data_IF_257057093396
#
_entry.id   IF_257057093396
#
_cell.length_a   1.000
_cell.length_b   1.000
_cell.length_c   1.000
_cell.angle_alpha   90.00
_cell.angle_beta   90.00
_cell.angle_gamma   90.00
#
_symmetry.space_group_name_H-M   'P 1'
#
loop_
_entity.id
_entity.type
_entity.pdbx_description
1 polymer ?
#
# COMPACT_ATOMS: atom_id res chain seq x y z
N UNK A 1 18.86 4.18 -44.71
CA UNK A 1 17.65 4.43 -44.33
C UNK A 1 17.78 4.93 -45.59
N UNK A 2 16.30 5.22 -46.74
CA UNK A 2 16.03 5.41 -47.51
C UNK A 2 15.40 6.78 -47.23
N UNK A 3 15.51 7.75 -48.13
CA UNK A 3 14.84 8.92 -47.81
C UNK A 3 13.38 8.93 -47.08
N UNK A 4 12.36 8.10 -47.77
CA UNK A 4 11.56 8.21 -47.05
C UNK A 4 11.29 7.64 -45.18
N UNK A 5 12.71 6.99 -45.06
CA UNK A 5 12.57 6.51 -43.77
C UNK A 5 13.16 7.74 -42.52
N UNK A 6 13.77 8.74 -43.49
CA UNK A 6 14.04 9.96 -42.33
C UNK A 6 12.56 11.26 -42.59
N UNK A 7 11.89 10.83 -43.62
CA UNK A 7 10.86 11.77 -43.83
C UNK A 7 9.61 10.96 -42.68
N UNK A 8 9.50 9.98 -42.74
CA UNK A 8 8.61 9.21 -41.60
C UNK A 8 8.72 9.64 -40.19
N UNK A 9 10.04 9.85 -40.01
CA UNK A 9 10.21 10.09 -38.34
C UNK A 9 9.71 11.52 -37.79
N UNK A 10 9.33 11.39 -36.80
CA UNK A 10 8.57 12.78 -35.82
C UNK A 10 6.86 12.42 -35.82
N UNK A 11 6.84 13.38 -35.56
CA UNK A 11 4.90 13.27 -34.92
C UNK A 11 3.93 13.11 -36.08
N UNK A 12 2.89 12.81 -36.40
CA UNK A 12 2.07 12.52 -37.50
C UNK A 12 0.17 12.56 -36.71
N UNK A 13 -0.44 13.37 -36.97
CA UNK A 13 -1.79 13.39 -36.68
C UNK A 13 -2.10 12.74 -37.71
N UNK A 14 -2.72 11.02 -37.22
CA UNK A 14 -3.53 10.10 -37.72
C UNK A 14 -5.07 10.45 -38.49
N UNK A 15 -5.69 10.22 -38.88
CA UNK A 15 -7.78 10.01 -38.89
C UNK A 15 -8.25 8.99 -39.96
N UNK A 16 -9.14 8.65 -39.47
CA UNK A 16 -9.62 7.39 -39.90
C UNK A 16 -11.20 7.41 -39.37
N UNK A 17 -12.03 7.40 -40.27
CA UNK A 17 -13.88 8.01 -39.67
C UNK A 17 -13.52 8.85 -38.82
N UNK A 18 -14.23 8.82 -38.10
CA UNK A 18 -14.27 9.41 -36.78
C UNK A 18 -13.06 9.41 -35.80
N UNK A 19 -12.14 8.61 -35.81
CA UNK A 19 -11.17 8.58 -34.74
C UNK A 19 -9.85 9.00 -35.30
N UNK A 20 -9.54 9.65 -34.30
CA UNK A 20 -8.17 10.67 -34.51
C UNK A 20 -7.20 10.19 -33.75
N UNK A 21 -5.58 10.07 -33.96
CA UNK A 21 -4.51 9.66 -32.95
C UNK A 21 -3.29 10.36 -33.32
N UNK A 22 -2.18 10.42 -32.46
CA UNK A 22 -1.23 11.50 -32.35
C UNK A 22 -0.13 10.17 -32.67
N UNK A 23 0.80 10.03 -33.75
CA UNK A 23 1.53 8.72 -34.23
C UNK A 23 3.05 9.19 -33.76
N UNK A 24 4.19 8.35 -32.84
CA UNK A 24 5.23 9.40 -32.89
C UNK A 24 6.61 8.02 -33.69
N UNK A 25 6.80 8.42 -34.58
CA UNK A 25 7.93 7.62 -35.50
C UNK A 25 9.31 7.63 -34.72
N UNK A 26 10.08 6.82 -34.58
CA UNK A 26 11.94 6.86 -33.83
C UNK A 26 12.31 6.43 -35.20
N UNK A 27 13.53 6.68 -35.13
CA UNK A 27 14.48 6.86 -36.43
C UNK A 27 15.15 5.12 -36.20
N UNK A 28 14.52 4.48 -35.32
CA UNK A 28 15.52 3.25 -34.64
C UNK A 28 13.63 1.83 -35.22
N UNK A 29 12.62 2.26 -35.70
CA UNK A 29 11.86 1.25 -36.52
C UNK A 29 10.74 1.24 -35.60
N UNK A 30 10.36 2.06 -34.03
CA UNK A 30 9.64 2.02 -33.51
C UNK A 30 8.39 3.41 -33.75
N UNK A 31 7.34 2.64 -33.29
CA UNK A 31 6.41 3.70 -33.43
C UNK A 31 5.45 3.58 -32.00
N UNK A 32 4.66 4.62 -31.63
CA UNK A 32 3.61 4.77 -30.64
C UNK A 32 2.71 5.64 -31.56
N UNK A 33 1.35 5.76 -30.42
CA UNK A 33 0.39 6.25 -30.77
C UNK A 33 -0.31 6.93 -29.23
N UNK A 34 -0.97 7.85 -29.71
CA UNK A 34 -2.04 8.14 -28.78
C UNK A 34 -2.97 8.82 -29.26
N UNK A 35 -4.24 8.56 -28.46
CA UNK A 35 -6.03 9.11 -28.27
C UNK A 35 -5.71 10.43 -27.88
N UNK A 36 -5.91 11.69 -28.35
CA UNK A 36 -5.85 12.82 -27.71
C UNK A 36 -6.87 12.98 -26.71
N UNK A 37 -8.48 12.33 -27.17
CA UNK A 37 -9.38 12.69 -26.14
C UNK A 37 -9.63 11.64 -24.83
N UNK A 38 -8.47 10.54 -24.72
CA UNK A 38 -9.05 10.20 -23.46
C UNK A 38 -7.29 9.44 -23.26
N UNK A 39 -6.60 10.10 -23.78
CA UNK A 39 -4.59 9.19 -23.56
C UNK A 39 -4.80 8.07 -23.56
N UNK A 40 -5.50 7.42 -23.84
CA UNK A 40 -5.19 5.76 -24.23
C UNK A 40 -3.85 5.94 -25.55
N UNK A 41 -3.16 4.84 -25.73
CA UNK A 41 -2.22 5.01 -26.50
C UNK A 41 -1.96 4.02 -26.77
N UNK A 42 -0.98 3.20 -27.82
CA UNK A 42 -0.09 1.66 -27.73
C UNK A 42 1.00 1.57 -28.99
N UNK A 43 1.99 1.17 -28.78
CA UNK A 43 3.42 0.77 -28.83
C UNK A 43 3.71 -0.10 -30.21
N UNK A 44 4.41 -0.01 -30.86
CA UNK A 44 4.79 -0.42 -32.23
C UNK A 44 6.18 -0.79 -32.81
N UNK A 45 6.35 -1.60 -34.00
CA UNK A 45 7.23 -1.54 -35.16
C UNK A 45 6.57 -0.74 -36.29
N UNK A 46 7.65 -0.13 -37.01
CA UNK A 46 7.36 0.16 -38.73
C UNK A 46 8.50 -0.19 -39.59
N UNK A 47 8.34 -0.68 -40.44
CA UNK A 47 9.25 -1.23 -41.71
C UNK A 47 8.90 -0.80 -43.05
N UNK A 48 9.97 -0.33 -43.45
CA UNK A 48 9.80 -0.32 -44.90
C UNK A 48 10.19 -1.79 -45.90
N UNK A 49 8.94 -1.72 -46.86
CA UNK A 49 8.48 -2.56 -47.62
C UNK A 49 8.06 -2.12 -48.94
N UNK A 50 9.24 -2.48 -49.85
CA UNK A 50 8.82 -1.81 -51.60
C UNK A 50 8.06 -0.69 -51.11
N UNK A 51 7.43 -0.28 -51.84
CA UNK A 51 5.82 0.78 -51.91
C UNK A 51 4.87 0.87 -50.66
N UNK A 52 5.35 0.14 -49.64
CA UNK A 52 4.42 0.22 -48.32
C UNK A 52 5.41 0.68 -47.04
N UNK A 53 4.93 0.93 -46.17
CA UNK A 53 5.78 0.99 -44.70
C UNK A 53 4.72 0.31 -43.83
N UNK A 54 5.09 -1.05 -43.69
CA UNK A 54 4.62 -1.67 -42.67
C UNK A 54 4.16 -1.53 -41.09
N UNK A 55 3.26 -1.09 -40.34
CA UNK A 55 2.91 -1.09 -39.35
C UNK A 55 2.84 -2.16 -38.32
N UNK A 56 3.20 -2.56 -37.27
CA UNK A 56 3.13 -4.36 -36.52
C UNK A 56 2.61 -3.40 -35.25
N UNK A 57 1.55 -2.98 -34.55
CA UNK A 57 1.21 -3.13 -33.10
C UNK A 57 1.13 -4.09 -32.52
N UNK A 58 1.91 -3.65 -31.14
CA UNK A 58 2.05 -4.87 -30.19
C UNK A 58 0.59 -5.22 -29.15
N UNK A 59 0.13 -6.50 -29.27
CA UNK A 59 -1.34 -7.27 -28.55
C UNK A 59 -2.52 -6.45 -29.32
N UNK A 60 -2.67 -6.08 -30.69
CA UNK A 60 -3.44 -6.07 -31.57
C UNK A 60 -3.62 -6.69 -32.91
N UNK A 61 -4.09 -6.91 -33.49
CA UNK A 61 -4.51 -7.29 -34.51
C UNK A 61 -4.88 -6.78 -35.75
N UNK A 62 -4.66 -5.66 -35.46
CA UNK A 62 -4.51 -4.42 -36.42
C UNK A 62 -3.37 -4.38 -37.73
N UNK A 63 -3.58 -4.44 -38.43
CA UNK A 63 -3.20 -4.06 -40.08
C UNK A 63 -2.88 -2.83 -40.73
N UNK A 64 -1.69 -2.37 -41.01
CA UNK A 64 -1.90 -1.11 -41.32
C UNK A 64 -0.57 -1.12 -42.15
N UNK A 65 -0.51 0.10 -43.33
CA UNK A 65 0.26 0.48 -44.27
C UNK A 65 0.20 1.87 -44.98
N UNK A 66 1.40 2.29 -44.49
CA UNK A 66 1.62 3.90 -45.47
C UNK A 66 2.08 3.49 -46.60
N UNK A 67 1.17 4.91 -47.74
CA UNK A 67 1.72 4.45 -49.07
C UNK A 67 2.93 4.89 -49.43
N UNK A 68 4.12 4.77 -50.09
CA UNK A 68 5.32 5.67 -50.21
C UNK A 68 5.23 6.28 -51.60
N UNK A 69 5.67 7.81 -52.50
CA UNK A 69 6.72 8.13 -51.29
C UNK A 69 5.90 8.78 -50.05
N UNK A 70 6.77 9.34 -48.47
CA UNK A 70 6.26 9.84 -47.66
C UNK A 70 5.81 11.46 -48.42
N UNK A 71 4.57 11.64 -48.21
CA UNK A 71 4.50 13.20 -48.24
C UNK A 71 3.60 13.91 -46.89
N UNK A 72 4.44 14.89 -46.15
CA UNK A 72 4.18 15.19 -44.75
C UNK A 72 3.13 15.99 -44.78
N UNK A 73 2.78 16.90 -45.62
CA UNK A 73 1.43 17.47 -45.81
C UNK A 73 -0.03 16.86 -45.89
N UNK A 74 0.46 15.79 -46.55
CA UNK A 74 -0.80 14.78 -47.50
C UNK A 74 -0.96 12.96 -47.61
N UNK A 75 -0.16 12.42 -46.40
CA UNK A 75 0.06 11.43 -46.29
C UNK A 75 -0.94 10.38 -46.31
N UNK A 76 -1.29 9.23 -46.89
CA UNK A 76 -2.18 8.34 -46.87
C UNK A 76 -1.50 6.59 -46.52
N UNK A 77 -2.71 5.61 -46.42
CA UNK A 77 -2.14 4.87 -45.84
C UNK A 77 -3.88 3.57 -45.98
N UNK A 78 -3.73 2.62 -45.94
CA UNK A 78 -4.76 1.85 -45.74
C UNK A 78 -4.51 0.91 -44.22
N UNK A 79 -5.53 0.69 -43.41
CA UNK A 79 -6.20 0.33 -42.50
C UNK A 79 -6.77 -0.69 -42.09
N UNK A 80 -6.97 -1.87 -41.42
CA UNK A 80 -7.75 -3.08 -40.75
C UNK A 80 -7.94 -3.25 -39.49
N UNK A 81 -8.86 -3.00 -38.55
CA UNK A 81 -9.42 -3.41 -37.55
C UNK A 81 -10.35 -4.00 -37.44
N UNK A 82 -11.39 -4.42 -36.12
CA UNK A 82 -12.04 -4.65 -35.78
C UNK A 82 -13.03 -3.75 -35.83
N UNK A 83 -13.26 -2.21 -35.59
CA UNK A 83 -14.02 -1.36 -36.23
C UNK A 83 -13.61 -0.80 -37.08
N UNK A 84 -13.20 -2.00 -38.43
CA UNK A 84 -13.17 -0.75 -39.31
C UNK A 84 -12.58 -1.46 -40.66
N UNK A 85 -12.55 -1.34 -41.84
CA UNK A 85 -11.27 -1.31 -42.88
C UNK A 85 -11.60 -0.12 -43.85
N UNK A 86 -10.09 0.22 -44.31
CA UNK A 86 -10.44 1.57 -45.37
C UNK A 86 -9.03 2.22 -45.26
N UNK A 87 -9.04 3.37 -46.37
CA UNK A 87 -7.45 4.05 -46.34
C UNK A 87 -7.92 5.16 -45.20
N UNK A 88 -6.70 5.50 -44.45
CA UNK A 88 -6.72 6.79 -43.86
C UNK A 88 -5.93 8.08 -44.20
N UNK A 89 -6.12 9.03 -43.74
CA UNK A 89 -5.29 10.60 -43.89
C UNK A 89 -4.09 10.86 -42.80
N UNK A 90 -3.17 11.20 -43.11
CA UNK A 90 -2.15 11.30 -42.34
C UNK A 90 -1.61 13.13 -42.20
N UNK A 91 -0.91 13.40 -41.18
CA UNK A 91 0.01 15.33 -41.32
C UNK A 91 0.78 14.67 -40.64
N UNK A 92 1.89 15.07 -41.07
CA UNK A 92 2.95 15.38 -39.93
C UNK A 92 2.79 16.71 -39.40
N UNK A 93 2.59 16.32 -38.24
CA UNK A 93 2.72 17.87 -37.15
C UNK A 93 4.06 18.02 -36.66
N UNK A 94 4.59 18.99 -37.74
CA UNK A 94 5.55 19.95 -37.12
C UNK A 94 5.65 19.81 -35.53
N UNK A 95 7.11 19.19 -34.66
CA UNK A 95 7.84 19.20 -33.46
C UNK A 95 7.43 20.63 -32.80
N UNK A 96 6.19 20.90 -32.06
CA UNK A 96 6.13 22.49 -31.25
C UNK A 96 7.37 23.21 -31.51
N UNK A 97 8.00 23.89 -32.30
CA UNK A 97 9.12 24.91 -32.17
C UNK A 97 9.44 24.48 -30.82
N UNK A 98 10.56 24.21 -30.52
CA UNK A 98 11.19 23.89 -28.95
C UNK A 98 11.57 25.22 -28.55
N UNK A 99 11.00 26.09 -27.49
CA UNK A 99 10.97 27.81 -27.58
C UNK A 99 12.95 27.53 -27.63
N UNK A 100 13.63 28.55 -28.70
CA UNK A 100 14.75 28.95 -28.45
C UNK A 100 15.44 28.00 -27.32
N UNK A 101 16.38 27.34 -27.42
CA UNK A 101 16.83 26.94 -25.92
C UNK A 101 17.26 28.07 -25.18
N UNK A 102 16.26 28.56 -23.90
CA UNK A 102 16.77 29.65 -23.23
C UNK A 102 18.37 29.22 -22.31
N UNK A 103 19.26 29.99 -22.41
CA UNK A 103 20.57 30.08 -21.84
C UNK A 103 20.24 28.98 -20.59
N UNK A 104 20.36 27.47 -20.92
CA UNK A 104 20.95 26.95 -19.67
C UNK A 104 21.44 27.36 -18.82
N UNK A 105 21.80 28.64 -18.14
CA UNK A 105 22.14 29.17 -16.96
C UNK A 105 21.68 28.30 -15.97
N UNK A 106 22.13 27.59 -14.90
CA UNK A 106 21.60 27.33 -14.01
C UNK A 106 21.59 28.39 -13.29
N UNK A 107 20.30 28.01 -12.29
CA UNK A 107 19.81 28.97 -11.28
C UNK A 107 21.25 29.56 -10.55
N UNK A 108 21.64 30.87 -10.33
CA UNK A 108 22.42 30.98 -9.82
C UNK A 108 22.31 30.94 -8.26
N UNK A 109 21.74 31.19 -7.46
CA UNK A 109 21.27 30.73 -6.53
C UNK A 109 21.79 28.57 -5.85
N UNK A 110 21.53 27.85 -6.72
CA UNK A 110 21.61 26.66 -6.29
C UNK A 110 23.13 26.27 -7.31
N UNK A 111 23.40 26.80 -8.22
CA UNK A 111 25.08 27.18 -8.72
C UNK A 111 25.81 27.34 -7.85
N UNK A 112 25.62 27.65 -6.94
CA UNK A 112 26.61 28.01 -5.95
C UNK A 112 26.94 26.90 -4.94
N UNK A 113 25.92 26.06 -4.56
CA UNK A 113 25.62 25.20 -3.39
C UNK A 113 26.42 23.70 -3.68
N UNK A 114 26.79 22.73 -2.83
CA UNK A 114 27.89 21.58 -3.12
C UNK A 114 26.23 21.04 -3.53
N UNK A 115 26.67 19.80 -4.48
CA UNK A 115 25.22 18.25 -4.47
C UNK A 115 24.96 17.94 -3.44
N UNK A 116 25.67 17.88 -2.40
CA UNK A 116 25.14 17.33 -1.40
C UNK A 116 24.28 18.24 -0.59
N UNK A 117 23.62 19.29 -1.18
CA UNK A 117 22.44 19.72 -0.73
C UNK A 117 21.53 19.46 -1.67
N UNK A 118 21.09 18.99 -2.66
CA UNK A 118 20.21 18.33 -3.58
C UNK A 118 18.92 17.44 -2.15
N UNK A 119 18.21 17.67 -2.89
CA UNK A 119 16.82 16.94 -1.99
C UNK A 119 17.04 15.28 -1.83
N UNK A 120 17.40 14.87 -3.20
CA UNK A 120 17.78 13.04 -3.00
C UNK A 120 18.85 12.59 -1.95
N UNK A 121 19.53 13.57 -1.16
CA UNK A 121 20.94 13.28 -0.61
C UNK A 121 20.75 12.87 0.26
N UNK A 122 19.02 12.45 1.03
CA UNK A 122 18.95 12.21 2.32
C UNK A 122 19.75 11.11 3.05
N UNK A 123 20.15 10.99 4.26
CA UNK A 123 20.79 9.95 5.12
C UNK A 123 20.33 8.85 5.43
N UNK A 124 18.59 9.73 6.40
CA UNK A 124 17.35 8.37 6.23
C UNK A 124 16.48 8.46 5.82
N UNK A 125 15.31 8.17 5.95
CA UNK A 125 13.92 8.32 5.90
C UNK A 125 13.10 7.65 6.84
N UNK A 126 12.28 7.97 7.36
CA UNK A 126 11.10 7.79 8.08
C UNK A 126 9.63 7.43 7.52
N UNK A 127 8.87 7.06 7.64
CA UNK A 127 7.04 6.63 7.06
C UNK A 127 6.91 6.58 8.18
N UNK A 128 5.70 7.00 8.81
CA UNK A 128 4.50 6.64 9.97
C UNK A 128 3.37 7.21 9.26
N UNK A 129 2.89 5.78 8.99
CA UNK A 129 0.92 5.85 8.30
C UNK A 129 0.52 6.94 8.91
N UNK A 130 0.73 7.22 10.40
CA UNK A 130 -0.49 7.56 11.63
C UNK A 130 0.05 9.72 11.19
N UNK A 131 0.81 9.59 10.45
CA UNK A 131 1.49 10.80 10.84
C UNK A 131 0.69 12.03 10.04
N UNK A 132 0.64 13.05 11.19
CA UNK A 132 -0.14 14.22 10.63
C UNK A 132 -1.83 13.94 9.80
N UNK A 133 -2.15 12.78 9.60
CA UNK A 133 -3.39 12.13 9.59
C UNK A 133 -4.44 13.86 10.44
N UNK A 134 -5.12 14.45 9.33
CA UNK A 134 -6.32 15.43 9.78
C UNK A 134 -7.19 14.56 10.41
N UNK A 135 -8.35 14.96 11.59
CA UNK A 135 -9.18 14.17 12.87
C UNK A 135 -9.98 13.82 12.06
N UNK A 136 -10.47 14.68 11.05
CA UNK A 136 -11.70 14.46 9.68
C UNK A 136 -11.55 13.16 8.97
N UNK A 137 -10.21 12.72 8.91
CA UNK A 137 -9.71 11.45 7.93
C UNK A 137 -9.33 10.07 8.48
N UNK A 138 -9.87 9.77 9.67
CA UNK A 138 -9.64 8.45 10.24
C UNK A 138 -9.38 7.19 9.59
N UNK A 139 -9.58 7.30 8.31
CA UNK A 139 -9.47 5.86 7.47
C UNK A 139 -8.20 6.68 6.22
N UNK A 140 -7.23 7.26 6.25
CA UNK A 140 -6.47 8.35 5.21
C UNK A 140 -5.27 8.20 5.71
N UNK A 141 -4.32 7.20 4.95
CA UNK A 141 -2.76 6.99 5.46
C UNK A 141 -2.37 8.22 5.40
N UNK A 142 -1.05 8.65 6.18
CA UNK A 142 0.03 9.85 5.83
C UNK A 142 0.71 9.53 4.45
N UNK A 143 0.44 10.69 3.88
CA UNK A 143 1.44 11.16 2.66
C UNK A 143 2.89 11.82 3.21
N UNK A 144 3.43 11.70 4.08
CA UNK A 144 4.49 12.67 4.29
C UNK A 144 5.26 11.32 4.55
N UNK A 145 6.76 11.88 3.79
CA UNK A 145 7.72 11.44 4.34
C UNK A 145 8.55 12.41 4.99
N UNK A 146 9.25 11.57 6.35
CA UNK A 146 10.47 12.56 6.82
C UNK A 146 11.65 11.94 6.37
N UNK A 147 12.34 12.80 6.23
CA UNK A 147 13.68 13.28 5.85
C UNK A 147 14.74 13.78 6.21
N UNK A 148 15.63 13.42 6.97
CA UNK A 148 16.81 13.53 7.36
C UNK A 148 18.11 13.27 7.05
N UNK A 149 19.06 14.74 6.98
CA UNK A 149 19.99 14.52 6.05
C UNK A 149 21.79 14.63 6.78
N UNK A 150 22.66 14.45 6.22
CA UNK A 150 23.59 14.72 7.37
C UNK A 150 24.28 15.51 7.54
N UNK A 151 23.88 16.74 7.76
CA UNK A 151 24.18 18.08 8.35
C UNK A 151 22.84 18.13 9.20
N UNK A 152 22.12 17.17 9.56
CA UNK A 152 21.60 17.26 10.86
C UNK A 152 19.97 17.88 10.06
N UNK A 153 19.95 18.41 8.94
CA UNK A 153 18.36 19.13 8.54
C UNK A 153 17.35 17.83 8.32
N UNK A 154 16.22 18.41 8.89
CA UNK A 154 15.07 17.45 8.71
C UNK A 154 14.08 18.33 7.63
N UNK A 155 13.35 17.29 6.74
CA UNK A 155 12.56 17.89 5.80
C UNK A 155 11.35 16.70 5.81
N UNK A 156 10.20 17.51 5.41
CA UNK A 156 8.95 16.55 5.35
C UNK A 156 8.43 17.02 4.16
N UNK A 157 8.66 15.65 3.06
CA UNK A 157 8.01 15.42 1.93
C UNK A 157 6.76 14.82 1.63
N UNK A 158 5.23 15.66 1.16
CA UNK A 158 4.58 15.32 0.86
C UNK A 158 4.20 14.66 -0.66
N UNK A 159 4.60 13.18 -0.72
CA UNK A 159 4.70 12.12 -2.06
C UNK A 159 3.60 12.37 -2.48
N UNK A 160 2.16 13.06 -2.13
CA UNK A 160 1.13 12.77 -3.17
C UNK A 160 0.62 14.30 -3.79
N UNK A 161 1.53 15.20 -2.83
CA UNK A 161 1.39 16.70 -4.04
C UNK A 161 2.45 17.09 -4.81
N UNK A 162 3.62 16.18 -3.85
CA UNK A 162 4.98 16.73 -4.66
C UNK A 162 5.69 15.91 -5.50
N UNK A 163 5.36 15.15 -5.61
CA UNK A 163 5.94 13.80 -6.63
C UNK A 163 4.84 14.13 -7.76
N UNK A 164 5.37 14.36 -8.94
CA UNK A 164 4.79 13.67 -10.29
C UNK A 164 5.04 12.68 -10.89
N UNK A 165 3.84 11.69 -11.63
CA UNK A 165 4.07 10.46 -12.12
C UNK A 165 4.15 10.94 -13.73
N UNK A 166 4.54 12.09 -14.05
CA UNK A 166 4.51 12.13 -15.53
C UNK A 166 6.28 11.97 -16.07
N UNK A 167 6.50 10.75 -17.06
CA UNK A 167 7.57 10.62 -17.62
C UNK A 167 8.57 11.82 -18.41
N UNK A 168 9.47 12.46 -17.84
CA UNK A 168 10.32 13.60 -18.51
C UNK A 168 11.54 12.52 -19.41
N UNK A 169 11.57 13.24 -20.56
CA UNK A 169 12.56 13.10 -21.91
C UNK A 169 13.79 13.50 -20.93
N UNK A 170 15.08 12.90 -21.24
CA UNK A 170 16.21 12.95 -20.61
C UNK A 170 16.57 14.54 -20.74
N UNK A 171 16.01 15.41 -22.05
CA UNK A 171 16.04 16.73 -21.67
C UNK A 171 15.47 17.86 -20.88
N UNK A 172 14.31 16.87 -20.91
CA UNK A 172 13.29 17.69 -19.53
C UNK A 172 13.90 17.43 -18.28
N UNK A 173 14.49 15.89 -17.78
CA UNK A 173 15.14 16.01 -16.83
C UNK A 173 16.35 16.44 -16.37
N UNK A 174 17.25 17.26 -17.70
CA UNK A 174 18.68 17.92 -17.33
C UNK A 174 18.15 19.48 -16.99
N UNK A 175 17.26 19.93 -18.07
CA UNK A 175 16.01 21.33 -17.68
C UNK A 175 15.68 21.41 -16.50
N UNK A 176 14.76 20.26 -15.50
CA UNK A 176 14.54 20.41 -14.60
C UNK A 176 15.43 20.48 -13.25
N UNK A 177 16.54 19.88 -13.92
CA UNK A 177 17.52 19.96 -12.81
C UNK A 177 18.55 21.19 -12.45
N UNK A 178 18.60 21.86 -13.73
CA UNK A 178 19.41 22.83 -14.12
C UNK A 178 18.28 24.49 -13.50
N UNK A 179 17.07 24.21 -13.99
CA UNK A 179 15.94 25.23 -13.06
C UNK A 179 15.76 24.69 -11.63
N UNK A 180 16.08 23.77 -10.82
CA UNK A 180 16.15 23.75 -9.35
C UNK A 180 16.18 25.26 -8.74
N UNK A 181 14.82 24.95 -7.69
CA UNK A 181 15.09 26.50 -6.77
C UNK A 181 15.76 25.61 -5.18
N UNK A 182 15.79 26.44 -4.68
CA UNK A 182 16.50 26.54 -3.19
C UNK A 182 14.99 26.24 -2.39
N UNK A 183 14.63 25.00 -1.73
CA UNK A 183 13.60 24.99 -1.14
C UNK A 183 13.81 24.79 0.54
N UNK A 184 12.92 23.95 1.33
CA UNK A 184 12.85 24.05 2.95
C UNK A 184 14.11 23.25 3.03
N UNK A 185 14.37 23.44 4.36
CA UNK A 185 16.18 22.92 5.00
C UNK A 185 17.42 23.91 3.91
N UNK A 186 16.83 24.38 2.79
CA UNK A 186 18.05 25.22 2.20
C UNK A 186 18.69 23.77 1.55
N UNK A 187 17.52 23.00 0.87
CA UNK A 187 17.80 21.93 -0.03
C UNK A 187 17.80 22.45 -1.63
N UNK A 188 18.81 21.53 -2.99
CA UNK A 188 18.21 21.83 -3.97
C UNK A 188 17.22 20.85 -4.48
N UNK A 189 15.92 21.78 -5.08
CA UNK A 189 14.97 20.80 -5.57
C UNK A 189 14.79 20.82 -6.91
N UNK A 190 14.56 19.69 -7.65
CA UNK A 190 14.34 20.15 -9.56
C UNK A 190 13.09 20.63 -9.37
N UNK A 191 12.94 21.42 -10.73
CA UNK A 191 11.97 21.69 -10.95
C UNK A 191 10.34 20.88 -11.01
N UNK A 192 11.10 19.59 -11.24
CA UNK A 192 9.79 18.52 -11.13
C UNK A 192 10.11 17.79 -10.27
N UNK A 193 9.59 16.94 -9.27
CA UNK A 193 9.76 15.81 -8.53
C UNK A 193 9.39 14.68 -9.08
N UNK A 194 9.90 13.71 -9.95
CA UNK A 194 9.82 13.00 -10.94
C UNK A 194 10.40 11.87 -10.19
N UNK A 195 10.13 10.46 -10.61
CA UNK A 195 11.14 9.05 -10.74
C UNK A 195 12.41 9.46 -11.69
N UNK A 196 12.63 9.95 -12.04
CA UNK A 196 14.17 10.39 -13.13
C UNK A 196 14.48 11.28 -12.03
N UNK A 197 14.31 12.40 -12.07
CA UNK A 197 14.99 13.74 -11.28
C UNK A 197 15.52 13.49 -9.32
N UNK A 198 14.46 12.37 -8.90
CA UNK A 198 14.38 12.51 -7.41
C UNK A 198 14.06 10.54 -7.15
N UNK A 199 15.38 9.42 -7.64
CA UNK A 199 14.66 8.43 -7.78
C UNK A 199 14.94 7.93 -6.40
N UNK A 200 15.66 7.89 -5.39
CA UNK A 200 15.64 7.67 -3.60
C UNK A 200 14.50 8.16 -3.01
N UNK A 201 14.17 9.06 -3.35
CA UNK A 201 12.87 9.44 -2.42
C UNK A 201 11.26 9.18 -3.29
N UNK A 202 11.27 9.01 -4.59
CA UNK A 202 10.94 8.17 -5.21
C UNK A 202 10.48 6.69 -4.72
N UNK A 203 11.67 5.62 -4.40
CA UNK A 203 11.97 4.65 -3.97
C UNK A 203 11.42 4.30 -2.60
N UNK A 204 11.38 5.63 -1.86
CA UNK A 204 10.74 5.99 -0.61
C UNK A 204 9.39 5.92 -0.42
N UNK A 205 8.79 6.65 -1.41
CA UNK A 205 7.18 6.64 -2.18
C UNK A 205 6.74 5.38 -2.00
N UNK A 206 7.36 4.50 -3.12
CA UNK A 206 6.85 3.15 -3.37
C UNK A 206 6.77 2.22 -2.09
N UNK A 207 7.75 2.25 -1.31
CA UNK A 207 7.99 1.88 -0.21
C UNK A 207 6.72 1.97 0.51
N UNK A 208 6.73 3.29 1.30
CA UNK A 208 5.25 3.30 1.84
C UNK A 208 4.12 3.34 0.98
N UNK A 209 4.00 3.47 -0.21
CA UNK A 209 2.91 2.92 -0.79
C UNK A 209 2.15 1.79 -0.40
N UNK A 210 3.48 0.87 -0.70
CA UNK A 210 3.58 -1.10 0.08
C UNK A 210 3.36 -1.13 1.44
N UNK A 211 3.22 -0.43 2.13
CA UNK A 211 3.28 -0.54 3.46
C UNK A 211 1.73 -0.52 3.80
N UNK A 212 1.22 1.02 3.05
CA UNK A 212 -0.07 1.08 3.52
C UNK A 212 -1.00 -0.07 2.29
N UNK A 213 -0.94 -0.27 1.43
CA UNK A 213 -1.48 -1.38 0.63
C UNK A 213 -1.53 -3.10 1.21
N UNK A 214 0.03 -3.53 2.00
CA UNK A 214 -0.46 -4.14 2.81
C UNK A 214 -1.07 -4.17 4.20
N UNK A 215 -0.92 -2.97 4.76
CA UNK A 215 -1.94 -2.85 5.85
C UNK A 215 -3.25 -2.59 5.37
N UNK A 216 -4.23 -2.39 4.01
CA UNK A 216 -5.17 -2.28 3.69
C UNK A 216 -5.64 -3.56 3.54
N UNK A 217 -4.97 -4.57 2.82
CA UNK A 217 -4.97 -5.62 2.25
C UNK A 217 -5.61 -6.63 3.65
N UNK A 218 -4.74 -6.30 4.54
CA UNK A 218 -5.11 -7.13 6.22
C UNK A 218 -6.10 -6.34 6.63
N UNK A 219 -6.57 -5.00 6.17
CA UNK A 219 -7.88 -4.78 6.84
C UNK A 219 -8.77 -5.39 5.94
N UNK A 220 -8.64 -5.69 4.58
CA UNK A 220 -10.05 -5.62 3.68
C UNK A 220 -10.04 -7.62 4.20
N UNK A 221 -8.65 -8.43 4.15
CA UNK A 221 -8.62 -9.79 4.24
C UNK A 221 -9.64 -9.97 5.56
N UNK A 222 -9.65 -9.22 6.61
CA UNK A 222 -10.08 -8.94 7.95
C UNK A 222 -11.90 -8.74 7.80
N UNK A 223 -11.88 -7.72 6.61
CA UNK A 223 -13.50 -7.02 6.84
C UNK A 223 -14.27 -8.36 5.85
N UNK A 224 -13.97 -8.92 4.87
CA UNK A 224 -14.31 -10.32 4.52
C UNK A 224 -14.74 -11.18 4.99
N UNK A 225 -13.98 -11.52 6.43
CA UNK A 225 -14.16 -12.43 7.00
C UNK A 225 -15.16 -12.32 7.84
N UNK A 226 -15.65 -11.20 8.46
CA UNK A 226 -16.34 -10.81 9.36
C UNK A 226 -17.77 -10.53 8.82
N UNK A 227 -18.14 -9.71 7.35
CA UNK A 227 -19.27 -9.85 6.51
C UNK A 227 -19.76 -11.67 6.36
N UNK A 228 -18.76 -12.36 5.81
CA UNK A 228 -19.43 -13.75 5.27
C UNK A 228 -19.64 -14.56 6.43
N UNK A 229 -18.99 -13.73 7.78
CA UNK A 229 -19.73 -14.71 9.67
C UNK A 229 -20.97 -13.82 9.79
N UNK A 230 -21.77 -12.70 9.45
CA UNK A 230 -22.42 -12.28 10.19
C UNK A 230 -23.67 -13.33 8.72
N UNK A 231 -23.23 -13.58 7.81
CA UNK A 231 -24.29 -14.35 6.41
C UNK A 231 -24.15 -15.27 6.79
N UNK A 232 -23.73 -16.33 7.37
CA UNK A 232 -23.54 -17.27 7.98
C UNK A 232 -24.43 -17.96 9.31
N UNK A 233 -24.74 -17.06 9.63
CA UNK A 233 -25.61 -17.30 11.21
C UNK A 233 -26.93 -17.57 10.42
N UNK A 234 -27.66 -19.14 10.47
CA UNK A 234 -28.79 -19.01 10.22
C UNK A 234 -29.79 -18.44 11.44
N UNK A 235 -30.92 -18.03 10.94
CA UNK A 235 -31.72 -17.47 11.43
C UNK A 235 -31.99 -18.33 13.10
N UNK A 236 -31.62 -18.28 13.73
CA UNK A 236 -31.99 -19.14 14.81
C UNK A 236 -33.29 -19.30 15.31
N UNK A 237 -34.43 -20.59 14.96
CA UNK A 237 -35.86 -20.20 15.74
C UNK A 237 -35.79 -20.13 17.42
N UNK A 238 -36.37 -19.41 17.81
CA UNK A 238 -36.72 -18.76 19.60
C UNK A 238 -37.08 -20.22 19.97
N UNK A 239 -36.32 -20.68 20.98
CA UNK A 239 -36.94 -21.80 21.80
C UNK A 239 -35.90 -23.04 21.73
N UNK A 240 -35.98 -23.75 22.86
CA UNK A 240 -35.31 -25.08 23.41
C UNK A 240 -33.50 -25.54 22.86
N UNK A 241 -32.95 -25.15 24.42
CA UNK A 241 -31.66 -25.73 23.83
C UNK A 241 -31.48 -27.22 23.83
N UNK A 242 -30.57 -27.75 22.38
CA UNK A 242 -30.38 -28.90 22.18
C UNK A 242 -29.16 -29.90 22.86
N UNK A 243 -29.11 -30.89 23.23
CA UNK A 243 -28.17 -31.40 23.72
C UNK A 243 -26.91 -31.27 23.12
N UNK A 244 -25.44 -31.45 23.27
CA UNK A 244 -23.96 -31.59 23.14
C UNK A 244 -23.98 -33.08 22.39
N UNK A 245 -23.63 -32.83 21.51
CA UNK A 245 -22.87 -33.89 20.66
C UNK A 245 -22.08 -33.40 19.33
N UNK A 246 -21.43 -32.80 18.99
CA UNK A 246 -21.14 -32.90 17.49
C UNK A 246 -19.80 -32.65 17.38
N UNK A 247 -18.94 -33.77 16.72
CA UNK A 247 -17.32 -33.57 17.17
C UNK A 247 -17.19 -33.19 15.77
N UNK A 248 -16.93 -31.99 15.36
CA UNK A 248 -16.46 -31.34 14.57
C UNK A 248 -14.51 -31.94 14.26
N UNK A 249 -14.32 -32.53 12.88
CA UNK A 249 -13.31 -33.18 12.51
C UNK A 249 -12.35 -31.73 11.76
N UNK A 250 -12.00 -31.43 12.20
CA UNK A 250 -10.97 -30.31 11.84
C UNK A 250 -9.84 -31.05 10.55
N UNK A 251 -9.87 -30.78 9.56
CA UNK A 251 -9.46 -31.12 8.30
C UNK A 251 -7.77 -29.95 8.47
N UNK A 252 -6.64 -30.39 8.37
CA UNK A 252 -5.09 -29.67 8.92
C UNK A 252 -5.21 -29.40 7.18
N UNK A 253 -4.77 -27.89 6.94
CA UNK A 253 -3.94 -27.25 5.80
C UNK A 253 -2.46 -27.59 6.16
N UNK A 254 -1.80 -27.82 5.20
CA UNK A 254 -0.83 -28.53 4.79
C UNK A 254 -0.22 -26.76 4.44
N UNK A 255 1.30 -26.28 5.44
CA UNK A 255 2.07 -25.27 4.95
C UNK A 255 2.18 -24.22 5.91
N UNK A 256 1.20 -24.06 7.23
CA UNK A 256 1.47 -22.93 7.98
C UNK A 256 1.95 -23.45 9.24
N UNK A 257 3.60 -23.09 9.56
CA UNK A 257 4.30 -23.28 10.20
C UNK A 257 4.07 -22.74 11.99
N UNK A 258 2.89 -23.29 12.46
CA UNK A 258 2.44 -22.60 13.83
C UNK A 258 4.15 -22.60 14.64
N UNK A 259 4.62 -21.36 14.80
CA UNK A 259 5.63 -20.71 15.44
C UNK A 259 5.11 -21.54 17.36
N UNK A 260 5.69 -22.21 17.74
CA UNK A 260 5.82 -22.74 18.50
C UNK A 260 4.86 -23.88 19.18
N UNK A 261 4.07 -24.89 18.58
CA UNK A 261 3.91 -26.33 19.20
C UNK A 261 4.63 -26.59 20.72
N UNK A 262 3.88 -25.65 21.55
CA UNK A 262 4.73 -25.78 23.03
C UNK A 262 4.52 -28.23 23.01
N UNK A 263 5.62 -28.92 23.70
CA UNK A 263 6.01 -30.00 23.65
C UNK A 263 4.48 -30.14 24.71
N UNK A 264 3.34 -31.13 24.44
CA UNK A 264 2.79 -31.48 25.39
C UNK A 264 3.07 -32.47 26.99
N UNK A 265 2.49 -31.63 27.38
CA UNK A 265 3.15 -31.94 28.51
C UNK A 265 4.51 -30.75 29.61
N UNK A 266 4.78 -29.98 28.63
CA UNK A 266 5.20 -28.69 29.33
C UNK A 266 4.09 -27.97 30.51
N UNK A 267 4.67 -27.64 32.03
CA UNK A 267 3.95 -26.88 33.41
C UNK A 267 3.32 -25.66 32.96
N UNK A 268 2.24 -25.99 32.90
CA UNK A 268 2.07 -24.21 32.56
C UNK A 268 2.20 -23.36 33.56
N UNK A 269 2.03 -21.94 33.77
CA UNK A 269 2.66 -21.16 35.09
C UNK A 269 1.27 -20.44 35.46
N UNK A 270 2.20 -19.80 36.38
CA UNK A 270 1.29 -18.81 37.51
C UNK A 270 1.79 -17.38 36.94
N UNK A 271 0.68 -16.58 36.45
CA UNK A 271 1.19 -14.86 35.92
C UNK A 271 1.95 -14.27 37.09
N UNK A 272 2.69 -13.34 37.35
CA UNK A 272 3.36 -12.35 37.68
C UNK A 272 2.11 -11.25 38.44
N UNK A 273 2.18 -11.91 39.86
CA UNK A 273 1.20 -10.98 40.74
C UNK A 273 -0.37 -11.36 39.97
N UNK A 274 -0.59 -12.24 39.74
CA UNK A 274 -1.96 -12.82 38.99
C UNK A 274 -2.40 -11.93 37.49
N UNK A 275 -1.38 -11.09 37.19
CA UNK A 275 -1.51 -10.03 35.97
C UNK A 275 -0.83 -10.57 34.56
N UNK A 276 -1.81 -10.32 33.87
CA UNK A 276 -1.49 -10.79 32.39
C UNK A 276 -1.61 -9.30 31.40
N UNK A 277 -0.66 -8.71 31.07
CA UNK A 277 -0.66 -8.31 29.79
C UNK A 277 -0.72 -9.09 28.20
N UNK A 278 -2.32 -9.33 27.87
CA UNK A 278 -2.08 -10.23 26.33
C UNK A 278 -1.69 -9.35 25.43
N UNK A 279 -0.70 -8.00 25.24
CA UNK A 279 -0.44 -7.56 24.04
C UNK A 279 -0.45 -5.66 23.56
N UNK A 280 -0.32 -5.43 22.44
CA UNK A 280 -0.10 -4.03 22.55
C UNK A 280 1.09 -3.44 22.64
N UNK A 281 1.10 -2.11 23.06
CA UNK A 281 2.79 -1.33 23.25
C UNK A 281 2.97 -1.04 24.70
N UNK A 282 3.05 -1.37 25.65
CA UNK A 282 3.81 -0.96 26.87
C UNK A 282 3.87 -2.72 27.67
N UNK A 283 5.21 -2.93 27.90
CA UNK A 283 5.55 -3.98 28.54
C UNK A 283 5.72 -3.68 30.03
N UNK A 284 5.41 -4.38 30.90
CA UNK A 284 5.39 -4.07 32.54
C UNK A 284 6.10 -5.06 33.28
N UNK A 285 7.10 -5.02 34.23
CA UNK A 285 7.75 -5.84 34.79
C UNK A 285 6.84 -6.42 36.21
N UNK A 286 6.31 -5.72 36.15
CA UNK A 286 5.01 -6.04 37.43
C UNK A 286 4.34 -7.31 37.20
N UNK A 287 3.98 -7.61 36.01
CA UNK A 287 3.03 -8.46 35.22
C UNK A 287 3.56 -9.69 34.31
N UNK A 288 3.11 -10.44 33.44
CA UNK A 288 3.37 -11.14 33.14
C UNK A 288 2.94 -10.71 31.56
N UNK A 289 3.96 -10.54 30.65
CA UNK A 289 3.33 -9.92 29.42
C UNK A 289 3.75 -11.25 28.22
N UNK A 290 2.40 -11.44 27.57
CA UNK A 290 2.06 -12.43 26.59
C UNK A 290 2.74 -11.47 25.29
N UNK A 291 3.36 -12.09 24.53
CA UNK A 291 3.59 -11.81 23.14
C UNK A 291 4.03 -12.61 22.43
N UNK A 292 3.64 -12.56 21.24
CA UNK A 292 4.15 -13.80 19.79
C UNK A 292 5.56 -13.20 18.97
N UNK A 293 5.49 -12.10 19.32
CA UNK A 293 6.73 -11.74 18.71
C UNK A 293 6.54 -11.66 16.80
N UNK A 294 5.54 -10.67 16.79
CA UNK A 294 4.78 -10.38 15.52
C UNK A 294 5.46 -8.52 15.40
N UNK A 295 6.82 -9.44 14.22
CA UNK A 295 6.82 -7.87 13.83
C UNK A 295 6.37 -6.88 13.33
N UNK A 296 4.70 -7.37 12.74
CA UNK A 296 4.31 -5.99 12.32
C UNK A 296 3.39 -6.19 13.34
N UNK A 297 3.11 -6.20 14.86
CA UNK A 297 2.21 -6.33 15.45
C UNK A 297 1.91 -4.47 16.28
N UNK A 298 3.65 -3.96 16.07
CA UNK A 298 3.92 -2.32 16.58
C UNK A 298 4.39 -2.66 18.23
N UNK A 299 4.71 -3.79 18.33
CA UNK A 299 5.22 -4.58 19.92
C UNK A 299 6.83 -4.32 20.10
N UNK A 300 7.06 -4.21 20.92
CA UNK A 300 8.50 -4.78 20.77
C UNK A 300 8.99 -5.93 20.53
N UNK A 301 9.96 -6.68 19.91
CA UNK A 301 10.69 -8.00 19.57
C UNK A 301 11.35 -8.19 20.77
N UNK A 302 12.03 -7.47 21.27
CA UNK A 302 13.32 -7.63 22.49
C UNK A 302 13.21 -6.91 23.48
N UNK A 303 14.18 -7.76 24.77
CA UNK A 303 14.16 -6.71 26.12
C UNK A 303 12.45 -7.31 27.00
N UNK A 304 11.53 -7.83 26.51
CA UNK A 304 10.17 -7.93 27.39
C UNK A 304 10.53 -8.46 28.59
N UNK A 305 10.40 -7.94 29.44
CA UNK A 305 9.95 -8.46 31.13
C UNK A 305 8.99 -9.17 31.54
N UNK A 306 9.44 -10.42 31.88
CA UNK A 306 8.72 -11.80 32.26
C UNK A 306 7.88 -11.89 30.83
N UNK A 307 8.78 -12.32 29.84
CA UNK A 307 8.24 -12.35 28.68
C UNK A 307 7.48 -13.76 28.06
N UNK A 308 6.45 -14.14 28.01
CA UNK A 308 5.87 -15.35 27.32
C UNK A 308 5.54 -15.57 26.01
N UNK A 309 6.57 -16.38 25.52
CA UNK A 309 5.88 -16.32 23.92
C UNK A 309 4.76 -16.96 23.80
N UNK A 310 3.67 -16.67 23.63
CA UNK A 310 2.36 -16.56 23.03
C UNK A 310 1.44 -15.49 22.89
N UNK A 311 0.64 -15.91 22.22
CA UNK A 311 -1.23 -14.73 22.11
C UNK A 311 -1.85 -15.12 22.99
N UNK A 312 -2.78 -14.47 23.26
CA UNK A 312 -4.02 -14.14 23.87
C UNK A 312 -5.47 -16.10 23.76
N UNK A 313 -4.82 -16.31 22.34
CA UNK A 313 -5.39 -17.64 22.04
C UNK A 313 -4.98 -18.82 22.56
N UNK A 314 -3.32 -18.50 23.45
CA UNK A 314 -2.92 -19.33 23.85
C UNK A 314 -2.61 -19.75 25.02
N UNK A 315 -3.81 -18.89 25.84
CA UNK A 315 -3.32 -18.41 27.41
C UNK A 315 -3.96 -19.74 28.08
N UNK A 316 -5.08 -20.18 27.47
CA UNK A 316 -5.18 -21.72 28.42
C UNK A 316 -3.98 -22.94 27.82
N UNK A 317 -3.36 -22.92 27.33
CA UNK A 317 -2.08 -23.75 27.47
C UNK A 317 -1.42 -22.82 28.01
N UNK A 318 -0.64 -22.10 28.09
CA UNK A 318 0.15 -21.18 29.04
C UNK A 318 0.08 -21.38 30.64
N UNK A 319 -1.34 -21.04 30.90
CA UNK A 319 -1.12 -20.19 31.99
C UNK A 319 -2.01 -21.13 33.11
N UNK A 320 -2.21 -21.57 34.59
CA UNK A 320 -3.22 -22.89 34.95
C UNK A 320 -4.35 -21.92 35.59
N UNK A 321 -5.81 -22.84 35.53
CA UNK A 321 -6.90 -22.69 35.57
C UNK A 321 -7.43 -21.53 36.91
N UNK A 322 -7.89 -20.69 36.75
CA UNK A 322 -8.18 -20.05 37.43
C UNK A 322 -6.84 -18.91 38.53
N UNK A 323 -5.45 -19.30 37.85
CA UNK A 323 -4.68 -18.36 37.88
C UNK A 323 -4.27 -16.32 37.47
N UNK A 324 -5.38 -16.18 36.72
CA UNK A 324 -5.13 -15.31 35.42
C UNK A 324 -6.37 -14.02 36.39
N UNK A 325 -5.99 -13.01 37.66
CA UNK A 325 -6.88 -11.89 38.52
C UNK A 325 -7.34 -11.04 37.80
N UNK A 326 -6.18 -10.14 37.02
CA UNK A 326 -6.42 -8.68 35.83
C UNK A 326 -5.73 -9.29 34.62
N UNK A 327 -6.36 -8.88 33.44
CA UNK A 327 -5.92 -9.42 31.76
C UNK A 327 -6.20 -7.78 31.90
N UNK A 328 -5.31 -7.64 30.64
CA UNK A 328 -5.12 -6.06 30.36
C UNK A 328 -4.45 -6.04 28.95
N UNK A 329 -4.34 -5.24 28.39
CA UNK A 329 -3.72 -4.94 27.05
C UNK A 329 -3.59 -2.94 26.73
N UNK A 330 -2.42 -2.59 26.08
CA UNK A 330 -2.50 -1.20 25.54
C UNK A 330 -2.06 -1.16 23.73
N UNK A 331 -3.13 -0.73 23.58
CA UNK A 331 -3.48 0.03 21.97
C UNK A 331 -3.12 -1.84 21.67
N UNK A 332 -3.64 -2.63 21.68
CA UNK A 332 -3.38 -3.88 21.20
C UNK A 332 -4.38 -4.06 19.60
N UNK A 333 -4.13 -3.88 18.46
CA UNK A 333 -4.82 -4.18 17.51
C UNK A 333 -6.10 -5.29 17.43
N UNK A 334 -7.21 -4.85 16.72
CA UNK A 334 -8.47 -5.66 16.94
C UNK A 334 -8.26 -7.34 16.02
N UNK A 335 -6.98 -6.89 14.92
CA UNK A 335 -6.72 -7.70 14.00
C UNK A 335 -5.54 -8.38 14.14
N UNK A 336 -4.74 -8.01 15.58
CA UNK A 336 -3.64 -9.62 15.71
C UNK A 336 -4.66 -10.37 16.20
N UNK A 337 -5.88 -10.18 16.96
CA UNK A 337 -6.78 -11.31 17.54
C UNK A 337 -7.29 -12.47 17.43
N UNK A 338 -7.41 -13.48 17.41
CA UNK A 338 -8.38 -14.33 17.13
C UNK A 338 -9.47 -13.99 18.02
N UNK A 339 -10.39 -12.93 18.68
CA UNK A 339 -11.39 -12.85 18.91
C UNK A 339 -12.37 -14.44 19.97
N UNK A 340 -12.61 -14.79 19.21
CA UNK A 340 -13.08 -16.26 19.58
C UNK A 340 -12.83 -17.11 20.43
N UNK A 341 -11.69 -17.38 19.61
CA UNK A 341 -10.78 -18.40 20.36
C UNK A 341 -9.92 -17.69 21.72
N UNK A 342 -9.59 -16.42 21.26
CA UNK A 342 -8.56 -15.91 22.44
C UNK A 342 -9.47 -15.58 24.07
N UNK A 343 -10.73 -15.18 23.81
CA UNK A 343 -11.89 -14.88 24.79
C UNK A 343 -12.31 -16.46 25.78
N UNK A 344 -12.08 -17.46 24.60
CA UNK A 344 -12.70 -18.40 25.30
C UNK A 344 -11.36 -19.24 26.03
N UNK A 345 -9.93 -18.95 25.63
CA UNK A 345 -8.74 -19.12 26.17
C UNK A 345 -8.69 -18.36 27.14
N UNK A 346 -9.03 -17.52 27.51
CA UNK A 346 -9.11 -16.34 28.76
C UNK A 346 -9.91 -17.04 29.66
N UNK A 347 -11.01 -17.22 29.47
CA UNK A 347 -11.74 -17.90 30.24
C UNK A 347 -11.67 -19.23 30.81
N UNK A 348 -10.49 -19.74 30.58
CA UNK A 348 -10.26 -20.79 31.04
C UNK A 348 -8.96 -20.79 32.12
N UNK A 349 -8.59 -19.45 32.25
CA UNK A 349 -7.25 -19.25 33.05
C UNK A 349 -7.87 -18.08 34.07
N UNK A 350 -9.30 -17.43 33.66
CA UNK A 350 -9.26 -16.17 34.60
C UNK A 350 -9.99 -16.80 35.85
N UNK A 351 -9.82 -16.26 37.14
CA UNK A 351 -10.25 -16.45 38.51
C UNK A 351 -11.81 -16.25 38.39
N UNK A 352 -12.49 -16.52 39.32
CA UNK A 352 -13.70 -16.12 39.52
C UNK A 352 -13.80 -14.74 40.16
N UNK A 353 -14.47 -14.08 39.40
CA UNK A 353 -14.64 -12.47 39.59
C UNK A 353 -13.35 -11.33 39.05
N UNK A 354 -12.81 -12.20 37.88
CA UNK A 354 -11.15 -11.41 37.31
C UNK A 354 -11.96 -10.45 36.33
N UNK A 355 -11.09 -9.53 36.59
CA UNK A 355 -10.91 -7.91 35.78
C UNK A 355 -10.44 -8.46 34.42
N UNK A 356 -11.21 -7.50 33.53
CA UNK A 356 -10.77 -7.07 32.59
C UNK A 356 -10.51 -6.06 31.71
N UNK A 357 -9.48 -5.43 31.21
CA UNK A 357 -9.39 -3.82 31.04
C UNK A 357 -8.48 -3.67 29.89
N UNK A 358 -9.02 -3.84 28.88
CA UNK A 358 -8.32 -3.55 27.58
C UNK A 358 -8.65 -2.59 26.72
N UNK A 359 -7.55 -1.98 26.56
CA UNK A 359 -7.43 -1.06 25.15
C UNK A 359 -7.26 -1.52 24.24
N UNK A 360 -7.67 -1.45 23.17
CA UNK A 360 -8.49 -2.36 21.90
C UNK A 360 -8.26 -1.12 20.61
N UNK A 361 -7.94 -1.31 19.33
CA UNK A 361 -7.86 -0.52 18.53
C UNK A 361 -8.53 -1.27 17.32
N UNK A 362 -10.22 -0.47 17.69
CA UNK A 362 -10.94 -0.91 16.92
C UNK A 362 -11.04 0.40 16.00
N UNK A 363 -11.32 0.03 14.78
CA UNK A 363 -11.62 0.72 13.70
C UNK A 363 -13.36 1.22 13.34
N UNK A 364 -14.33 0.16 13.09
CA UNK A 364 -15.61 -0.07 13.49
C UNK A 364 -16.64 -0.33 14.78
N UNK A 365 -17.30 -0.06 14.46
CA UNK A 365 -18.32 -0.57 15.45
C UNK A 365 -18.50 -2.10 15.59
N UNK A 366 -18.68 -2.16 13.97
CA UNK A 366 -19.51 -3.98 14.08
C UNK A 366 -17.71 -4.45 14.63
N UNK A 367 -16.94 -3.97 14.62
CA UNK A 367 -15.64 -4.58 15.72
C UNK A 367 -16.14 -4.63 17.24
N UNK A 368 -16.24 -3.30 17.74
CA UNK A 368 -16.59 -3.49 19.00
C UNK A 368 -17.58 -4.21 19.33
N UNK A 369 -18.71 -4.57 18.67
CA UNK A 369 -19.90 -5.22 18.78
C UNK A 369 -19.50 -6.45 19.09
N UNK A 370 -18.54 -6.77 17.90
CA UNK A 370 -17.94 -8.56 17.79
C UNK A 370 -16.91 -8.76 18.92
N UNK A 371 -16.35 -7.39 19.57
CA UNK A 371 -15.39 -8.02 20.83
C UNK A 371 -16.37 -7.86 21.75
N UNK A 372 -17.19 -7.26 22.27
CA UNK A 372 -18.50 -7.36 23.25
C UNK A 372 -19.06 -8.80 23.18
N UNK A 373 -19.41 -9.01 22.07
CA UNK A 373 -20.64 -10.30 21.88
C UNK A 373 -19.09 -11.53 21.86
N UNK A 374 -18.03 -11.88 21.93
CA UNK A 374 -16.64 -12.71 21.72
C UNK A 374 -16.38 -12.51 23.68
N UNK A 375 -16.53 -11.89 24.30
CA UNK A 375 -16.38 -12.10 25.38
C UNK A 375 -17.43 -12.20 26.22
N UNK A 376 -19.08 -11.82 25.81
CA UNK A 376 -20.03 -12.32 26.42
C UNK A 376 -20.39 -13.52 26.40
N UNK A 377 -20.09 -14.16 25.08
CA UNK A 377 -20.44 -15.74 24.57
C UNK A 377 -19.18 -16.74 25.15
N UNK A 378 -18.40 -16.25 25.98
CA UNK A 378 -17.16 -16.76 26.72
C UNK A 378 -17.40 -17.02 28.05
N UNK A 379 -18.67 -16.20 28.36
CA UNK A 379 -19.09 -16.33 30.05
C UNK A 379 -18.73 -15.08 30.71
N UNK A 380 -17.77 -13.94 30.20
CA UNK A 380 -17.56 -12.57 30.71
C UNK A 380 -18.87 -12.06 30.98
N UNK A 381 -19.01 -11.48 32.30
CA UNK A 381 -20.24 -10.34 32.47
C UNK A 381 -19.82 -8.79 32.41
N UNK A 382 -20.89 -8.01 32.63
CA UNK A 382 -20.58 -6.25 32.31
C UNK A 382 -19.67 -5.76 31.44
N UNK A 383 -19.90 -6.35 30.77
CA UNK A 383 -19.07 -6.58 29.09
C UNK A 383 -19.26 -5.03 28.62
N UNK A 384 -18.67 -4.24 28.88
CA UNK A 384 -18.88 -2.76 28.54
C UNK A 384 -17.15 -2.45 27.45
N UNK A 385 -17.96 -1.96 25.91
CA UNK A 385 -17.45 -1.08 24.84
C UNK A 385 -17.67 0.46 24.77
N UNK A 386 -16.49 1.21 25.03
CA UNK A 386 -16.61 2.15 24.87
C UNK A 386 -15.33 3.15 24.19
N UNK A 387 -15.39 4.01 23.79
CA UNK A 387 -14.34 4.92 22.66
C UNK A 387 -14.50 4.69 21.39
N UNK A 388 -13.40 4.70 20.45
CA UNK A 388 -13.66 4.69 19.02
C UNK A 388 -11.96 4.85 19.02
N UNK A 389 -11.60 4.48 17.58
CA UNK A 389 -10.71 4.31 17.06
C UNK A 389 -8.96 3.40 18.06
N UNK A 390 -7.99 4.42 18.03
CA UNK A 390 -7.04 3.90 18.95
C UNK A 390 -7.29 3.64 20.70
N UNK A 391 -8.78 4.37 21.25
CA UNK A 391 -9.18 4.60 22.44
C UNK A 391 -9.90 4.03 22.55
N UNK A 392 -10.18 2.96 21.79
CA UNK A 392 -11.42 1.53 22.59
C UNK A 392 -11.16 0.86 24.08
N UNK A 393 -12.01 1.51 24.80
CA UNK A 393 -11.74 0.45 26.00
C UNK A 393 -12.74 -0.71 25.92
N UNK A 394 -12.47 -2.03 26.20
CA UNK A 394 -13.09 -3.08 27.06
C UNK A 394 -12.93 -3.23 28.12
N UNK A 395 -14.21 -3.40 29.28
CA UNK A 395 -14.12 -3.58 30.59
C UNK A 395 -15.04 -4.96 30.73
N UNK A 396 -14.69 -6.06 31.34
CA UNK A 396 -15.61 -7.22 31.68
C UNK A 396 -15.23 -7.78 32.98
N UNK A 397 -15.88 -8.40 33.61
CA UNK A 397 -15.89 -9.52 35.01
C UNK A 397 -15.88 -10.49 34.29
N UNK A 398 -15.37 -11.61 34.79
CA UNK A 398 -15.42 -13.41 34.74
C UNK A 398 -15.98 -13.85 35.86
#
# INVERSE_FOLDING_TARGET
>A
MSDDGNKIAGRWSVSFKKWKWIYTFEDDGKVSWVDPLNNLGGDGRWAENGKLINLTWYGSETKESWYRPIVPEKQSGWYAADYGTGNFQAKKIEAPVAPRAPDLSVNPEIAKLPWSRYVDQFSSQLYDMNYKIPPDKSFAYSSILRMTYDDGTEIEIDFEKELSNENLSSKEVQDALVRGSLGRGGRIFPLKMTAATVPRIWAARDTALKIQNGDFEAFAAVALAGVAFILTIPAMPAGAPPPSTVKVGRQRVNGVSRAGARAAGAPRIKPVNGKVNVGGGTENSKVTNLNPINPNSGGPTTGIPNHVLGGMEDMGELFEAGSVREMFSNKLRYVDVNWPRATQAAARVMAPGGKVSMNVWTIETAEQQALKTAFEAAGFKNVKVVGEGAGTILTATF
#
